data_IF_183767214055
#
_entry.id   IF_183767214055
#
_cell.length_a   1.000
_cell.length_b   1.000
_cell.length_c   1.000
_cell.angle_alpha   90.00
_cell.angle_beta   90.00
_cell.angle_gamma   90.00
#
_symmetry.space_group_name_H-M   'P 1'
#
loop_
_entity.id
_entity.type
_entity.pdbx_description
1 polymer ?
#
# COMPACT_ATOMS: atom_id res chain seq x y z
N UNK A 1 -4.03 2.94 -25.67
CA UNK A 1 -3.86 3.22 -24.34
C UNK A 1 -3.94 2.82 -22.72
N UNK A 2 -2.70 2.64 -22.71
CA UNK A 2 -2.57 2.01 -21.21
C UNK A 2 -3.81 2.48 -19.87
N UNK A 3 -4.50 1.81 -19.47
CA UNK A 3 -5.65 2.45 -18.16
C UNK A 3 -4.57 2.97 -17.51
N UNK A 4 -4.54 4.08 -16.53
CA UNK A 4 -3.49 4.81 -15.71
C UNK A 4 -4.01 3.25 -14.55
N UNK A 5 -4.69 2.70 -14.01
CA UNK A 5 -4.74 1.37 -13.47
C UNK A 5 -3.09 0.39 -13.54
N UNK A 6 -3.25 0.07 -14.80
CA UNK A 6 -2.66 -0.71 -15.30
C UNK A 6 -0.90 -0.06 -14.93
N UNK A 7 -0.85 1.23 -15.48
CA UNK A 7 0.61 1.74 -15.32
C UNK A 7 1.08 1.44 -13.21
N UNK A 8 0.04 2.53 -12.62
CA UNK A 8 0.02 1.99 -11.35
C UNK A 8 0.62 0.58 -10.73
N UNK A 9 -0.40 -0.55 -11.51
CA UNK A 9 -0.17 -1.90 -11.03
C UNK A 9 1.49 -2.36 -11.17
N UNK A 10 2.24 -1.85 -12.53
CA UNK A 10 3.38 -1.98 -13.17
C UNK A 10 4.69 -0.95 -11.72
N UNK A 11 4.15 -0.10 -11.93
CA UNK A 11 5.07 0.52 -11.09
C UNK A 11 5.03 0.09 -9.97
N UNK A 12 4.03 0.24 -9.11
CA UNK A 12 4.05 -0.62 -7.80
C UNK A 12 5.04 -2.14 -7.65
N UNK A 13 4.80 -2.60 -8.98
CA UNK A 13 5.71 -4.13 -9.01
C UNK A 13 6.90 -3.99 -8.76
N UNK A 14 7.12 -2.81 -9.93
CA UNK A 14 8.51 -2.70 -9.77
C UNK A 14 9.32 -2.13 -8.88
N UNK A 15 8.48 -1.01 -7.78
CA UNK A 15 9.28 -0.19 -7.08
C UNK A 15 9.60 -1.38 -5.50
N UNK A 16 8.89 -2.53 -5.56
CA UNK A 16 8.21 -3.39 -4.18
C UNK A 16 9.42 -4.43 -4.80
N UNK A 17 9.95 -4.81 -6.54
CA UNK A 17 10.69 -5.85 -6.46
C UNK A 17 12.25 -4.93 -6.56
N UNK A 18 12.08 -3.67 -6.50
CA UNK A 18 13.69 -3.10 -6.21
C UNK A 18 14.12 -2.83 -5.00
N UNK A 19 12.82 -3.45 -3.96
CA UNK A 19 13.36 -3.15 -2.60
C UNK A 19 12.65 -4.19 -1.62
N UNK A 20 12.56 -5.32 -2.36
CA UNK A 20 12.17 -6.77 -1.64
C UNK A 20 13.42 -7.24 -0.42
N UNK A 21 14.68 -6.40 -0.67
CA UNK A 21 15.83 -6.64 0.69
C UNK A 21 15.14 -5.79 2.03
N UNK A 22 14.21 -4.79 1.82
CA UNK A 22 13.57 -3.82 2.99
C UNK A 22 12.69 -4.64 4.16
N UNK A 23 12.95 -4.52 5.25
CA UNK A 23 12.16 -5.15 6.32
C UNK A 23 10.40 -4.64 5.83
N UNK A 24 9.51 -5.38 5.79
CA UNK A 24 8.23 -5.68 4.82
C UNK A 24 7.26 -4.55 5.28
N UNK A 25 7.34 -3.92 6.93
CA UNK A 25 6.95 -3.20 7.53
C UNK A 25 7.56 -1.75 7.19
N UNK A 26 8.81 -1.63 6.89
CA UNK A 26 9.37 -0.32 6.82
C UNK A 26 8.89 0.00 5.25
N UNK A 27 8.84 -0.98 4.21
CA UNK A 27 8.56 -1.47 3.09
C UNK A 27 7.13 -0.22 2.77
N UNK A 28 6.32 -1.17 3.20
CA UNK A 28 4.96 -0.33 3.61
C UNK A 28 4.64 0.94 3.51
N UNK A 29 5.44 1.83 4.81
CA UNK A 29 5.53 3.08 5.23
C UNK A 29 6.27 3.66 4.17
N UNK A 30 7.58 3.22 3.50
CA UNK A 30 7.83 4.11 2.10
C UNK A 30 7.24 4.14 1.15
N UNK A 31 6.53 3.15 0.87
CA UNK A 31 5.65 3.22 -0.33
C UNK A 31 3.91 4.36 0.22
N UNK A 32 3.60 4.06 1.58
CA UNK A 32 2.42 4.62 1.82
C UNK A 32 3.28 6.11 1.92
N UNK A 33 4.46 6.78 1.67
CA UNK A 33 4.50 8.22 1.68
C UNK A 33 4.92 8.33 0.24
N UNK A 34 5.26 7.42 -0.75
CA UNK A 34 5.71 7.75 -1.84
C UNK A 34 4.27 7.93 -2.42
N UNK A 35 3.34 7.03 -2.41
CA UNK A 35 1.76 7.79 -2.46
C UNK A 35 1.66 8.67 -2.01
N UNK A 36 1.15 9.16 -0.94
CA UNK A 36 0.92 10.51 -0.46
C UNK A 36 1.93 12.01 -0.83
N UNK A 37 3.27 11.80 -1.00
CA UNK A 37 4.31 13.03 -1.45
C UNK A 37 5.07 12.13 -3.05
N UNK A 38 5.38 11.35 -3.23
CA UNK A 38 6.13 10.95 -4.28
C UNK A 38 5.64 10.74 -5.60
N UNK A 39 6.40 9.48 -6.06
CA UNK A 39 6.17 9.50 -7.39
C UNK A 39 4.95 8.55 -7.74
N UNK A 40 3.84 8.05 -6.74
CA UNK A 40 2.66 7.45 -6.70
C UNK A 40 1.53 8.42 -6.21
N UNK A 41 2.01 9.22 -5.88
CA UNK A 41 0.66 10.43 -5.76
C UNK A 41 -0.24 11.10 -6.60
N UNK A 42 0.11 10.97 -7.83
CA UNK A 42 -0.58 11.40 -9.53
C UNK A 42 -1.94 10.03 -9.23
N UNK A 43 -0.80 8.97 -8.89
CA UNK A 43 -1.90 7.81 -9.20
C UNK A 43 -3.15 7.69 -8.24
N UNK A 44 -2.53 7.62 -7.14
CA UNK A 44 -3.69 7.77 -6.52
C UNK A 44 -4.78 9.07 -5.88
N UNK A 45 -4.21 10.51 -5.97
CA UNK A 45 -5.18 11.36 -6.52
C UNK A 45 -6.10 10.96 -7.34
N UNK A 46 -5.75 10.66 -8.70
CA UNK A 46 -6.35 10.91 -9.53
C UNK A 46 -7.68 9.78 -9.81
N UNK A 47 -6.76 8.50 -9.15
CA UNK A 47 -7.79 7.27 -8.75
C UNK A 47 -9.31 7.79 -7.58
N UNK A 48 -8.28 8.29 -5.95
CA UNK A 48 -9.31 8.64 -4.74
C UNK A 48 -10.71 9.80 -5.86
N UNK A 49 -10.72 11.37 -7.23
CA UNK A 49 -10.94 11.94 -7.66
C UNK A 49 -12.10 11.37 -8.43
N UNK A 50 -11.75 10.35 -8.97
CA UNK A 50 -12.79 9.41 -10.18
C UNK A 50 -13.59 8.46 -9.62
N UNK A 51 -13.35 8.05 -8.31
CA UNK A 51 -14.09 6.92 -7.59
C UNK A 51 -15.06 7.21 -6.74
N UNK A 52 -16.31 7.78 -6.89
CA UNK A 52 -17.47 7.96 -5.80
C UNK A 52 -17.80 6.31 -4.87
N UNK A 53 -16.58 5.81 -4.68
CA UNK A 53 -16.89 4.49 -3.92
C UNK A 53 -16.23 3.44 -4.48
N UNK A 54 -15.57 3.02 -5.26
CA UNK A 54 -14.18 2.11 -6.45
C UNK A 54 -13.65 1.77 -5.90
N UNK A 55 -13.38 2.02 -4.15
CA UNK A 55 -12.02 1.09 -4.04
C UNK A 55 -11.53 -0.23 -3.31
N UNK A 56 -12.39 -0.92 -3.51
CA UNK A 56 -11.70 -2.50 -3.37
C UNK A 56 -11.61 -3.09 -4.85
N UNK A 57 -11.77 -2.69 -5.95
CA UNK A 57 -10.85 -3.46 -7.32
C UNK A 57 -9.43 -2.71 -6.92
N UNK A 58 -9.19 -1.77 -6.49
CA UNK A 58 -7.41 -1.32 -6.38
C UNK A 58 -6.61 -2.08 -5.55
N UNK A 59 -7.58 -2.22 -4.50
CA UNK A 59 -6.97 -2.74 -3.31
C UNK A 59 -6.01 -4.22 -3.65
N UNK A 60 -7.42 -4.96 -4.60
CA UNK A 60 -7.29 -6.28 -5.01
C UNK A 60 -6.00 -6.29 -6.38
N UNK A 61 -5.86 -5.95 -6.94
CA UNK A 61 -5.03 -5.63 -8.06
C UNK A 61 -3.51 -5.53 -7.52
N UNK A 62 -3.64 -4.38 -6.87
CA UNK A 62 -2.28 -4.08 -6.08
C UNK A 62 -1.79 -4.98 -4.88
N UNK A 63 -2.57 -6.04 -4.36
CA UNK A 63 -2.63 -6.92 -3.51
C UNK A 63 -1.97 -8.14 -4.27
N UNK A 64 -2.19 -8.50 -5.62
CA UNK A 64 -1.67 -9.12 -6.67
C UNK A 64 -0.25 -9.02 -6.95
N UNK A 65 0.37 -7.76 -7.51
CA UNK A 65 1.44 -7.66 -8.03
C UNK A 65 2.24 -7.48 -6.56
N UNK A 66 1.87 -6.59 -5.51
CA UNK A 66 3.06 -6.74 -4.49
C UNK A 66 3.35 -8.05 -4.10
N UNK A 67 2.35 -9.25 -3.73
CA UNK A 67 2.76 -10.53 -3.52
C UNK A 67 3.70 -11.39 -4.49
N UNK A 68 3.50 -11.06 -5.62
CA UNK A 68 4.40 -11.74 -6.74
C UNK A 68 5.89 -10.69 -6.45
N UNK A 69 6.05 -9.79 -5.78
CA UNK A 69 7.36 -8.76 -5.14
C UNK A 69 7.90 -9.09 -4.49
N UNK A 70 7.15 -9.69 -3.21
CA UNK A 70 7.89 -10.03 -1.69
C UNK A 70 6.83 -11.19 -0.91
N UNK A 71 8.14 -11.99 -0.26
CA UNK A 71 7.12 -13.06 0.08
C UNK A 71 6.44 -12.75 1.65
N UNK A 72 5.62 -12.22 1.47
CA UNK A 72 4.46 -11.93 2.27
C UNK A 72 3.01 -12.59 2.49
N UNK A 73 2.31 -13.43 3.14
CA UNK A 73 1.12 -13.99 2.82
C UNK A 73 -0.12 -12.55 2.39
N UNK A 74 -0.67 -13.15 1.39
CA UNK A 74 -1.66 -12.30 0.32
C UNK A 74 -2.64 -11.45 1.27
N UNK A 75 -3.07 -12.31 2.32
CA UNK A 75 -4.21 -11.85 3.31
C UNK A 75 -3.17 -10.81 3.65
N UNK A 76 -1.97 -10.54 4.18
CA UNK A 76 -1.52 -9.41 5.46
C UNK A 76 -1.35 -8.34 4.21
N UNK A 77 -1.05 -8.50 2.98
CA UNK A 77 -0.65 -7.67 2.25
C UNK A 77 -2.20 -6.60 1.84
N UNK A 78 -3.41 -7.36 1.58
CA UNK A 78 -4.25 -6.48 0.92
C UNK A 78 -4.88 -6.20 2.16
N UNK A 79 -4.74 -6.24 3.81
CA UNK A 79 -4.63 -5.54 4.81
C UNK A 79 -4.79 -3.79 5.02
N UNK A 80 -2.66 -4.48 5.07
CA UNK A 80 -2.09 -3.15 4.85
C UNK A 80 -2.92 -2.46 3.68
N UNK A 81 -2.57 -2.98 2.52
CA UNK A 81 -2.94 -1.74 1.51
C UNK A 81 -4.14 -1.28 1.19
N UNK A 82 -5.75 -2.26 2.29
CA UNK A 82 -6.57 -1.45 2.51
C UNK A 82 -6.36 -0.43 3.36
N UNK A 83 -5.74 -0.32 4.38
CA UNK A 83 -5.22 0.69 5.33
C UNK A 83 -4.78 1.93 4.56
N UNK A 84 -4.13 1.84 3.55
CA UNK A 84 -2.54 2.75 3.31
C UNK A 84 -4.14 3.29 2.24
N UNK A 85 -4.96 2.84 1.82
CA UNK A 85 -5.84 3.19 0.37
C UNK A 85 -6.99 4.32 1.17
N UNK A 86 -7.41 3.42 2.39
CA UNK A 86 -8.30 4.51 3.40
C UNK A 86 -7.57 5.74 4.35
N UNK A 87 -6.45 5.73 4.88
CA UNK A 87 -5.27 6.92 5.13
C UNK A 87 -5.26 7.75 3.84
N UNK A 88 -4.87 7.34 2.50
CA UNK A 88 -4.80 8.31 1.71
C UNK A 88 -6.03 8.66 1.33
N UNK A 89 -7.48 8.31 1.19
CA UNK A 89 -9.04 8.81 0.62
C UNK A 89 -8.87 10.12 1.90
N UNK A 90 -8.64 9.50 3.29
CA UNK A 90 -8.61 10.64 4.50
C UNK A 90 -7.79 11.83 4.14
N UNK A 91 -6.64 11.43 4.00
CA UNK A 91 -5.69 12.63 3.35
C UNK A 91 -6.44 13.47 2.31
N UNK A 92 -6.92 12.80 1.08
CA UNK A 92 -7.32 13.91 0.29
C UNK A 92 -8.34 14.38 0.26
N UNK A 93 -9.65 14.10 1.23
CA UNK A 93 -10.75 14.22 1.47
C UNK A 93 -10.57 15.75 2.60
N UNK A 94 -10.29 15.34 3.53
CA UNK A 94 -10.33 16.40 4.92
C UNK A 94 -9.17 16.75 5.43
N UNK A 95 -8.24 16.90 4.32
CA UNK A 95 -6.73 17.61 4.47
C UNK A 95 -5.88 17.24 5.47
N UNK A 96 -5.87 15.81 5.75
CA UNK A 96 -4.63 15.44 7.00
C UNK A 96 -5.09 15.20 8.55
N UNK A 97 -6.81 14.86 8.79
CA UNK A 97 -6.32 15.31 10.68
C UNK A 97 -6.29 14.05 10.73
N UNK A 98 -6.50 12.65 10.12
CA UNK A 98 -6.29 11.54 11.09
C UNK A 98 -5.30 10.46 10.40
N UNK A 99 -4.13 10.79 9.59
CA UNK A 99 -3.00 10.56 9.39
C UNK A 99 -2.24 9.44 10.36
N UNK A 100 -1.93 8.09 10.42
CA UNK A 100 -0.94 7.78 11.32
C UNK A 100 -0.05 8.31 11.28
N UNK A 101 0.69 8.23 12.55
CA UNK A 101 2.66 8.50 12.82
C UNK A 101 3.20 7.51 12.25
N UNK A 102 4.78 7.63 12.02
CA UNK A 102 5.44 6.69 11.92
C UNK A 102 4.97 5.08 12.87
N UNK A 103 5.06 6.15 13.75
CA UNK A 103 5.36 4.49 15.22
C UNK A 103 3.91 3.69 14.99
N UNK A 104 2.98 4.89 14.63
CA UNK A 104 1.79 3.81 15.14
C UNK A 104 1.67 3.17 13.62
N UNK A 105 1.97 3.47 12.45
CA UNK A 105 1.75 2.92 11.14
C UNK A 105 2.55 1.61 11.30
N UNK A 106 3.58 0.99 11.55
CA UNK A 106 4.71 0.58 11.86
C UNK A 106 4.46 -0.23 12.66
N UNK A 107 3.64 -0.36 13.96
CA UNK A 107 2.92 -1.14 14.68
C UNK A 107 1.29 -1.34 14.55
N UNK A 108 0.80 -0.67 13.85
CA UNK A 108 -0.36 -1.48 13.23
C UNK A 108 0.32 -2.46 12.13
N UNK A 109 1.03 -2.00 10.90
CA UNK A 109 1.65 -3.35 10.33
C UNK A 109 2.60 -4.55 10.70
N UNK A 110 3.21 -4.37 11.78
CA UNK A 110 3.65 -5.47 12.52
C UNK A 110 2.42 -6.37 13.35
N UNK A 111 1.57 -5.61 13.75
CA UNK A 111 0.25 -6.42 14.29
C UNK A 111 -0.31 -7.62 13.34
N UNK A 112 -0.87 -6.40 11.72
CA UNK A 112 -0.91 -7.18 10.77
C UNK A 112 0.16 -8.26 9.98
N UNK A 113 1.08 -8.03 10.27
CA UNK A 113 2.29 -9.17 9.51
C UNK A 113 1.92 -10.47 10.41
N UNK A 114 1.64 -10.13 12.04
CA UNK A 114 1.84 -11.17 12.76
C UNK A 114 2.84 -11.00 13.36
N UNK A 115 3.62 -11.96 15.02
CA UNK A 115 4.78 -11.99 15.51
C UNK A 115 4.73 -13.54 14.50
N UNK A 116 4.24 -14.17 14.14
CA UNK A 116 4.82 -15.62 13.68
C UNK A 116 5.75 -15.25 12.72
N UNK A 117 7.09 -14.88 12.89
CA UNK A 117 8.19 -15.61 12.42
C UNK A 117 8.83 -16.61 13.43
N UNK A 118 7.46 -17.48 13.85
CA UNK A 118 7.82 -18.75 14.43
C UNK A 118 8.19 -19.58 13.55
N UNK A 119 9.48 -19.48 12.65
CA UNK A 119 10.06 -20.76 11.93
C UNK A 119 9.41 -22.39 12.46
N UNK A 120 8.26 -22.56 11.94
CA UNK A 120 8.17 -24.01 12.05
C UNK A 120 9.20 -24.61 11.37
N UNK A 121 10.59 -25.41 12.04
CA UNK A 121 11.09 -26.19 12.11
C UNK A 121 11.31 -27.04 10.65
#
# INVERSE_FOLDING_TARGET
MVSMHNRLCDETRYWFLARRQVSPQLLFYDYFIEAQYGCFKQYFSALLENTDGGLPPLSSALTTVVGEAIAVPTVNIRKVLGLIIYWLGQSHNDGSRDLPSKADFLDIVQSIMGDDYIFVV
#
